data_IF_691285370634
#
_entry.id   IF_691285370634
#
_cell.length_a   1.000
_cell.length_b   1.000
_cell.length_c   1.000
_cell.angle_alpha   90.00
_cell.angle_beta   90.00
_cell.angle_gamma   90.00
#
_symmetry.space_group_name_H-M   'P 1'
#
loop_
_entity.id
_entity.type
_entity.pdbx_description
1 polymer ?
#
# COMPACT_ATOMS: atom_id res chain seq x y z
N UNK A 1 2.65 32.37 -13.14
CA UNK A 1 1.08 32.07 -14.03
C UNK A 1 0.81 30.89 -14.49
N UNK A 2 -0.56 30.68 -13.10
CA UNK A 2 -0.85 29.50 -13.37
C UNK A 2 -2.14 29.22 -14.75
N UNK A 3 -2.18 27.92 -15.16
CA UNK A 3 -3.53 27.31 -15.26
C UNK A 3 -3.78 26.65 -16.77
N UNK A 4 -4.31 25.35 -16.73
CA UNK A 4 -5.00 25.04 -17.32
C UNK A 4 -5.13 23.76 -17.89
N UNK A 5 -4.72 22.69 -18.64
CA UNK A 5 -4.65 21.85 -19.45
C UNK A 5 -4.10 20.54 -19.30
N UNK A 6 -3.39 20.37 -18.36
CA UNK A 6 -3.30 19.20 -17.69
C UNK A 6 -4.44 18.32 -17.20
N UNK A 7 -5.02 18.89 -16.33
CA UNK A 7 -6.36 18.72 -15.84
C UNK A 7 -7.77 17.79 -17.09
N UNK A 8 -6.98 18.68 -18.17
CA UNK A 8 -7.85 18.49 -19.37
C UNK A 8 -8.36 16.51 -19.43
N UNK A 9 -6.82 15.78 -19.12
CA UNK A 9 -7.00 14.30 -19.90
C UNK A 9 -7.57 13.23 -18.89
N UNK A 10 -8.15 13.95 -17.74
CA UNK A 10 -9.03 13.52 -16.47
C UNK A 10 -10.25 13.27 -17.51
N UNK A 11 -10.78 14.70 -18.31
CA UNK A 11 -11.44 14.75 -18.85
C UNK A 11 -12.48 13.94 -19.24
N UNK A 12 -11.89 13.18 -20.45
CA UNK A 12 -12.54 12.09 -21.49
C UNK A 12 -12.49 10.63 -21.25
N UNK A 13 -12.02 10.16 -20.34
CA UNK A 13 -11.80 8.61 -19.99
C UNK A 13 -12.65 8.53 -18.52
N UNK A 14 -13.23 9.41 -18.01
CA UNK A 14 -13.61 9.42 -16.27
C UNK A 14 -15.41 9.80 -16.55
N UNK A 15 -15.90 10.30 -17.53
CA UNK A 15 -17.11 10.74 -17.57
C UNK A 15 -18.44 9.83 -17.21
N UNK A 16 -18.15 8.71 -16.93
CA UNK A 16 -18.87 7.49 -17.06
C UNK A 16 -18.93 6.96 -15.29
N UNK A 17 -18.21 7.35 -14.84
CA UNK A 17 -18.48 6.57 -13.77
C UNK A 17 -18.69 7.67 -12.30
N UNK A 18 -19.71 7.73 -11.89
CA UNK A 18 -20.58 8.38 -10.77
C UNK A 18 -19.81 9.27 -10.09
N UNK A 19 -20.54 10.77 -10.33
CA UNK A 19 -21.04 12.15 -10.06
C UNK A 19 -21.31 12.40 -8.27
N UNK A 20 -20.72 11.75 -7.25
CA UNK A 20 -21.32 12.00 -6.06
C UNK A 20 -20.34 11.88 -4.68
N UNK A 21 -19.28 12.28 -5.04
CA UNK A 21 -17.74 12.09 -4.26
C UNK A 21 -17.07 13.51 -4.28
N UNK A 22 -18.24 14.84 -4.28
CA UNK A 22 -17.36 16.32 -4.20
C UNK A 22 -17.78 16.47 -3.02
N UNK A 23 -16.42 16.99 -2.39
CA UNK A 23 -16.05 18.36 -1.80
C UNK A 23 -15.22 18.25 -0.34
N UNK A 24 -14.20 16.93 -0.51
CA UNK A 24 -13.14 16.93 0.70
C UNK A 24 -11.79 16.98 0.40
N UNK A 25 -11.59 17.69 -0.42
CA UNK A 25 -10.20 17.84 -1.56
C UNK A 25 -9.63 18.88 -1.88
N UNK A 26 -10.37 20.05 -1.09
CA UNK A 26 -9.44 21.23 -1.41
C UNK A 26 -8.60 21.93 -0.98
N UNK A 27 -6.98 21.53 -1.29
CA UNK A 27 -5.94 21.57 -0.57
C UNK A 27 -4.79 21.66 -1.09
N UNK A 28 -4.32 22.40 -2.32
CA UNK A 28 -3.36 22.06 -3.57
C UNK A 28 -2.06 23.18 -3.10
N UNK A 29 -2.03 23.06 -1.31
CA UNK A 29 -0.83 23.05 -0.26
C UNK A 29 -0.63 22.57 0.32
N UNK A 30 -0.82 21.28 0.60
CA UNK A 30 -0.35 20.34 1.49
C UNK A 30 0.58 19.78 0.82
N UNK A 31 0.92 19.15 0.06
CA UNK A 31 2.59 18.44 -1.00
C UNK A 31 3.67 18.54 -0.62
N UNK A 32 3.70 20.03 -0.32
CA UNK A 32 5.37 20.51 0.28
C UNK A 32 5.18 20.20 1.97
N UNK A 33 3.91 19.84 2.55
CA UNK A 33 4.11 19.37 4.09
C UNK A 33 3.95 18.31 3.93
N UNK A 34 3.95 17.21 2.88
CA UNK A 34 2.75 16.07 3.00
C UNK A 34 4.98 15.39 2.79
N UNK A 35 5.52 15.67 1.78
CA UNK A 35 6.80 14.89 2.03
C UNK A 35 7.54 15.19 3.22
N UNK A 36 7.35 15.42 4.04
CA UNK A 36 8.06 16.47 5.18
C UNK A 36 7.61 15.15 6.52
N UNK A 37 6.44 15.43 6.01
CA UNK A 37 5.47 14.69 7.23
C UNK A 37 5.45 12.74 6.54
N UNK A 38 5.71 12.34 5.01
CA UNK A 38 5.95 10.99 4.91
C UNK A 38 7.02 10.39 5.32
N UNK A 39 8.00 11.19 5.30
CA UNK A 39 9.23 11.46 5.34
C UNK A 39 9.46 10.62 6.94
N UNK A 40 8.75 11.21 8.15
CA UNK A 40 8.55 10.63 9.50
C UNK A 40 7.86 9.78 9.25
N UNK A 41 6.70 9.41 8.44
CA UNK A 41 5.88 8.26 8.30
C UNK A 41 6.66 7.15 8.07
N UNK A 42 7.48 6.89 6.90
CA UNK A 42 8.51 6.22 6.50
C UNK A 42 9.48 5.91 7.19
N UNK A 43 10.14 6.55 7.86
CA UNK A 43 10.90 6.13 8.94
C UNK A 43 10.87 5.91 10.06
N UNK A 44 9.52 6.05 10.75
CA UNK A 44 8.59 4.84 11.33
C UNK A 44 8.07 3.59 11.18
N UNK A 45 7.88 3.57 9.83
CA UNK A 45 7.28 2.32 8.69
C UNK A 45 8.91 1.19 9.05
N UNK A 46 10.14 1.84 8.51
CA UNK A 46 11.37 1.03 8.28
C UNK A 46 11.53 0.84 9.74
N UNK A 47 11.71 2.10 10.97
CA UNK A 47 11.73 1.47 12.48
C UNK A 47 10.76 -0.07 12.56
N UNK A 48 9.68 -0.07 12.22
CA UNK A 48 8.81 -0.87 12.62
C UNK A 48 9.36 -2.24 11.51
N UNK A 49 9.60 -2.06 10.27
CA UNK A 49 10.50 -2.41 9.26
C UNK A 49 11.22 -3.59 10.26
N UNK A 50 12.36 -2.97 10.56
CA UNK A 50 13.54 -3.64 11.38
C UNK A 50 12.82 -4.56 12.73
N UNK A 51 11.91 -3.81 13.72
CA UNK A 51 11.19 -4.72 14.81
C UNK A 51 10.50 -5.80 14.22
N UNK A 52 9.83 -5.66 12.96
CA UNK A 52 9.23 -6.99 12.52
C UNK A 52 10.30 -7.88 11.82
N UNK A 53 11.26 -7.52 11.26
CA UNK A 53 12.31 -8.31 10.76
C UNK A 53 12.95 -9.19 11.91
N UNK A 54 13.34 -8.68 13.16
CA UNK A 54 13.59 -9.27 14.08
C UNK A 54 12.72 -10.07 14.74
N UNK A 55 11.72 -10.14 14.77
CA UNK A 55 10.58 -10.92 15.21
C UNK A 55 10.24 -12.32 14.03
N UNK A 56 10.33 -11.89 12.79
CA UNK A 56 10.43 -13.00 11.83
C UNK A 56 11.46 -13.85 12.28
N UNK A 57 13.13 -13.46 12.42
CA UNK A 57 13.93 -14.53 12.64
C UNK A 57 13.37 -15.17 14.10
N UNK A 58 13.53 -14.32 15.35
CA UNK A 58 13.47 -14.67 16.11
C UNK A 58 12.06 -15.36 16.88
N UNK A 59 10.80 -15.18 16.05
CA UNK A 59 9.95 -15.53 16.23
C UNK A 59 10.04 -17.42 16.39
N UNK A 60 9.64 -17.62 17.95
CA UNK A 60 9.22 -18.95 17.99
C UNK A 60 8.16 -19.70 17.34
N UNK A 61 7.33 -19.06 17.16
CA UNK A 61 5.91 -19.60 16.68
C UNK A 61 5.74 -19.64 14.93
N UNK A 62 5.04 -20.08 14.34
CA UNK A 62 5.41 -20.11 12.81
C UNK A 62 4.08 -19.12 12.62
N UNK A 63 2.78 -18.97 13.18
CA UNK A 63 2.12 -18.19 13.30
C UNK A 63 2.46 -16.59 13.56
N UNK A 64 3.49 -16.23 14.30
CA UNK A 64 4.26 -15.16 14.36
C UNK A 64 5.13 -14.85 13.47
N UNK A 65 5.42 -15.54 12.63
CA UNK A 65 6.32 -15.19 11.38
C UNK A 65 5.22 -14.50 10.04
N UNK A 66 4.25 -15.33 9.86
CA UNK A 66 3.31 -15.22 9.38
C UNK A 66 2.99 -13.99 9.52
N UNK A 67 2.65 -13.02 10.94
CA UNK A 67 2.08 -12.13 10.93
C UNK A 67 2.91 -11.14 10.85
N UNK A 68 4.17 -11.45 11.29
CA UNK A 68 5.42 -10.37 10.87
C UNK A 68 5.46 -10.56 9.38
N UNK A 69 5.54 -11.32 8.41
CA UNK A 69 5.74 -11.09 6.65
C UNK A 69 3.99 -10.30 6.32
N UNK A 70 2.75 -10.53 6.86
CA UNK A 70 1.97 -9.34 6.34
C UNK A 70 2.05 -8.07 6.47
N UNK A 71 2.00 -7.93 8.25
CA UNK A 71 2.75 -6.36 8.66
C UNK A 71 4.01 -6.04 7.63
N UNK A 72 5.03 -6.58 7.25
CA UNK A 72 5.59 -6.00 6.01
C UNK A 72 5.27 -5.87 4.91
N UNK A 73 4.83 -6.62 4.10
CA UNK A 73 4.19 -6.54 2.74
C UNK A 73 2.76 -5.04 2.79
N UNK A 74 2.52 -5.20 3.69
CA UNK A 74 1.30 -3.95 3.67
C UNK A 74 1.83 -2.66 3.58
N UNK A 75 3.08 -2.30 4.36
CA UNK A 75 4.06 -1.05 4.04
C UNK A 75 4.49 -0.56 2.67
N UNK A 76 5.08 -1.75 1.69
CA UNK A 76 5.20 -2.01 0.70
C UNK A 76 3.50 -1.44 -0.64
N UNK A 77 2.78 -2.17 0.10
CA UNK A 77 1.21 -1.71 -0.71
C UNK A 77 1.00 -0.30 -0.74
N UNK A 78 0.76 0.61 0.97
CA UNK A 78 1.14 2.00 1.04
C UNK A 78 2.11 2.73 0.34
N UNK A 79 3.18 2.33 -0.13
CA UNK A 79 4.39 3.15 -0.18
C UNK A 79 4.06 3.01 -2.20
N UNK A 80 3.42 1.68 -2.86
CA UNK A 80 2.67 1.85 -4.49
C UNK A 80 2.10 2.64 -4.38
N UNK A 81 0.86 2.52 -3.45
CA UNK A 81 -0.36 3.31 -3.83
C UNK A 81 -0.27 4.78 -3.29
N UNK A 82 0.75 5.57 -2.71
CA UNK A 82 1.63 6.95 -2.88
C UNK A 82 1.77 6.80 -4.37
N UNK A 83 2.89 6.35 -4.27
CA UNK A 83 3.27 6.49 -5.66
C UNK A 83 2.82 6.66 -7.19
N UNK A 84 1.63 5.32 -6.93
CA UNK A 84 0.45 5.65 -7.64
C UNK A 84 -0.47 6.59 -7.97
N UNK A 85 -1.05 7.45 -6.79
CA UNK A 85 -1.63 8.65 -6.83
C UNK A 85 -0.79 10.14 -6.97
N UNK A 86 0.56 10.12 -7.05
CA UNK A 86 1.29 11.60 -7.09
C UNK A 86 1.79 11.16 -8.24
N UNK A 87 2.09 10.25 -9.38
CA UNK A 87 2.57 9.97 -10.28
C UNK A 87 1.24 10.57 -11.82
N UNK A 88 -0.14 10.07 -11.38
CA UNK A 88 -1.53 10.63 -11.89
C UNK A 88 -1.39 9.20 -13.24
N UNK A 89 -0.56 8.69 -13.05
CA UNK A 89 -1.01 7.63 -14.32
C UNK A 89 -1.61 5.96 -14.43
N UNK A 90 -2.55 5.85 -14.62
CA UNK A 90 -3.16 4.20 -13.89
C UNK A 90 -2.77 3.18 -13.85
N UNK A 91 -1.35 3.00 -15.07
CA UNK A 91 -0.38 1.76 -15.13
C UNK A 91 0.21 1.91 -13.64
N UNK A 92 0.29 2.71 -12.60
CA UNK A 92 0.99 2.07 -11.54
C UNK A 92 -0.25 1.94 -10.02
N UNK A 93 -1.58 2.00 -10.59
CA UNK A 93 -3.04 1.83 -10.01
C UNK A 93 -2.97 -0.14 -10.10
N UNK A 94 -2.56 0.02 -11.41
CA UNK A 94 -3.04 -1.69 -11.65
C UNK A 94 -1.84 -2.39 -10.66
N UNK A 95 -0.70 -2.42 -11.02
CA UNK A 95 0.78 -2.75 -10.54
C UNK A 95 0.45 -2.84 -9.26
N UNK A 96 -0.09 -1.86 -8.61
CA UNK A 96 -0.17 -1.80 -6.87
C UNK A 96 -1.86 -2.55 -6.64
N UNK A 97 -3.06 -2.92 -7.12
CA UNK A 97 -3.70 -3.44 -6.61
C UNK A 97 -3.27 -5.32 -6.87
N UNK A 98 -2.47 -5.45 -8.26
CA UNK A 98 -2.18 -6.78 -8.34
C UNK A 98 -1.42 -7.37 -6.92
N UNK A 99 -0.38 -5.97 -6.91
CA UNK A 99 0.45 -6.05 -5.37
C UNK A 99 0.26 -6.72 -4.28
N UNK A 100 -1.34 -5.52 -4.02
CA UNK A 100 -2.06 -6.19 -2.73
C UNK A 100 -3.18 -7.05 -2.85
N UNK A 101 -3.14 -7.87 -3.96
CA UNK A 101 -3.62 -9.20 -4.02
C UNK A 101 -2.94 -9.86 -3.96
N UNK A 102 -1.39 -10.24 -4.21
CA UNK A 102 -0.54 -11.33 -4.08
C UNK A 102 -0.16 -11.39 -2.48
N UNK A 103 0.05 -10.00 -2.03
CA UNK A 103 0.42 -10.06 -0.37
C UNK A 103 -0.99 -11.22 0.41
N UNK A 104 -2.12 -10.38 -0.34
CA UNK A 104 -3.06 -10.94 0.86
C UNK A 104 -3.15 -12.88 0.19
N UNK A 105 -2.88 -13.18 -1.05
CA UNK A 105 -2.86 -14.05 -1.20
C UNK A 105 -1.54 -15.44 -0.49
N UNK A 106 -0.39 -14.79 -0.45
CA UNK A 106 0.71 -14.99 -0.09
C UNK A 106 0.69 -15.75 1.25
N UNK A 107 -0.29 -14.87 2.18
CA UNK A 107 -0.49 -14.76 3.78
C UNK A 107 -1.47 -16.34 3.81
N UNK A 108 -2.64 -16.41 2.85
CA UNK A 108 -3.50 -17.44 2.81
C UNK A 108 -3.31 -18.77 2.38
N UNK A 109 -2.00 -18.75 1.68
CA UNK A 109 -1.39 -19.94 0.92
C UNK A 109 -0.18 -20.28 2.28
N UNK A 110 0.11 -18.92 2.54
CA UNK A 110 0.72 -20.14 4.27
C UNK A 110 0.08 -20.37 4.98
N UNK A 111 -0.89 -19.87 5.57
CA UNK A 111 -1.74 -20.22 6.12
C UNK A 111 -2.19 -21.72 6.25
N UNK A 112 -2.40 -21.89 4.98
CA UNK A 112 -3.12 -23.17 5.00
C UNK A 112 -2.43 -23.74 4.72
N UNK A 113 -0.68 -23.87 4.36
CA UNK A 113 0.03 -24.77 4.05
C UNK A 113 0.30 -25.28 5.73
N UNK A 114 0.36 -24.13 6.73
CA UNK A 114 0.59 -24.35 8.42
C UNK A 114 -0.57 -25.51 9.16
N UNK A 115 -1.81 -24.69 8.32
CA UNK A 115 -3.00 -25.67 8.92
C UNK A 115 -2.72 -27.35 8.51
N UNK A 116 -2.45 -27.17 6.78
CA UNK A 116 -2.64 -28.59 6.71
C UNK A 116 -1.04 -29.22 6.97
N UNK A 117 -0.21 -28.81 7.49
CA UNK A 117 1.15 -29.33 7.58
C UNK A 117 1.37 -30.06 9.09
N UNK A 118 0.20 -29.23 10.16
CA UNK A 118 -0.01 -30.10 11.60
C UNK A 118 -0.69 -31.45 11.13
N UNK A 119 -1.33 -31.78 10.04
CA UNK A 119 -1.92 -33.51 9.72
C UNK A 119 -0.80 -34.38 9.71
N UNK A 120 0.35 -34.07 10.10
CA UNK A 120 0.79 -35.84 9.94
C UNK A 120 0.62 -36.66 11.93
N UNK A 121 -0.37 -36.34 12.28
CA UNK A 121 -0.83 -37.87 13.41
C UNK A 121 -2.45 -37.65 13.60
#
# INVERSE_FOLDING_TARGET
MMCSTCIGCVHTGIRAIGERSRSRWNGGFCLFSMEERMLIVESLLLLSLIAVLYLLVRGPHAWDRLLAYNAASNRIFVLLALIAVIDGRHSYLDATIVYAALSFLGVIILARFMERGGGHR
#
